data_IF_506328654774
#
_entry.id   IF_506328654774
#
_cell.length_a   1.000
_cell.length_b   1.000
_cell.length_c   1.000
_cell.angle_alpha   90.00
_cell.angle_beta   90.00
_cell.angle_gamma   90.00
#
_symmetry.space_group_name_H-M   'P 1'
#
loop_
_entity.id
_entity.type
_entity.pdbx_description
1 polymer ?
#
# COMPACT_ATOMS: atom_id res chain seq x y z
N UNK A 1 27.54 -15.50 -51.14
CA UNK A 1 27.79 -16.30 -50.15
C UNK A 1 26.43 -15.75 -49.22
N UNK A 2 25.71 -16.92 -48.65
CA UNK A 2 24.61 -17.20 -47.11
C UNK A 2 24.46 -16.15 -46.58
N UNK A 3 22.97 -16.52 -46.63
CA UNK A 3 21.89 -15.72 -45.82
C UNK A 3 21.84 -16.60 -44.44
N UNK A 4 21.17 -15.93 -43.34
CA UNK A 4 20.71 -16.39 -41.90
C UNK A 4 20.67 -15.02 -40.87
N UNK A 5 19.19 -14.83 -40.89
CA UNK A 5 18.52 -15.34 -40.31
C UNK A 5 18.78 -15.88 -38.76
N UNK A 6 18.20 -15.00 -37.69
CA UNK A 6 17.75 -15.60 -36.55
C UNK A 6 16.42 -14.96 -35.78
N UNK A 7 15.40 -15.51 -36.67
CA UNK A 7 14.23 -15.72 -35.65
C UNK A 7 14.07 -16.86 -34.63
N UNK A 8 14.12 -15.60 -33.57
CA UNK A 8 13.92 -17.18 -32.32
C UNK A 8 12.28 -17.22 -31.89
N UNK A 9 12.19 -18.59 -32.75
CA UNK A 9 10.95 -19.42 -31.55
C UNK A 9 11.22 -20.56 -31.49
N UNK A 10 11.21 -20.25 -29.63
CA UNK A 10 11.04 -20.75 -28.83
C UNK A 10 9.85 -22.28 -28.79
N UNK A 11 10.28 -23.03 -29.45
CA UNK A 11 9.12 -24.38 -29.81
C UNK A 11 9.19 -25.08 -28.49
N UNK A 12 7.74 -25.18 -27.68
CA UNK A 12 7.48 -25.93 -26.40
C UNK A 12 8.02 -27.52 -26.68
N UNK A 13 8.92 -28.25 -25.69
CA UNK A 13 8.51 -29.29 -26.40
C UNK A 13 7.76 -30.22 -24.61
N UNK A 14 6.28 -30.42 -25.10
CA UNK A 14 5.62 -31.37 -24.54
C UNK A 14 5.47 -32.77 -25.30
N UNK A 15 6.30 -33.35 -24.52
CA UNK A 15 6.65 -35.03 -25.44
C UNK A 15 5.24 -35.93 -24.91
N UNK A 16 4.40 -36.47 -25.80
CA UNK A 16 3.33 -37.20 -25.43
C UNK A 16 4.23 -38.24 -25.24
N UNK A 17 4.27 -38.88 -23.64
CA UNK A 17 4.41 -40.50 -23.25
C UNK A 17 3.37 -41.47 -23.76
N UNK A 18 3.44 -42.02 -24.94
CA UNK A 18 1.76 -42.90 -24.58
C UNK A 18 2.13 -44.61 -24.48
N UNK A 19 1.60 -44.74 -23.48
CA UNK A 19 1.77 -46.11 -22.73
C UNK A 19 0.90 -46.81 -22.97
N UNK A 20 0.95 -48.04 -24.19
CA UNK A 20 0.37 -49.01 -24.28
C UNK A 20 0.63 -50.05 -23.20
N UNK A 21 -0.38 -50.75 -22.74
CA UNK A 21 -0.66 -52.35 -22.10
C UNK A 21 -1.43 -53.14 -22.19
N UNK A 22 -1.68 -54.27 -23.20
CA UNK A 22 -2.95 -55.06 -22.97
C UNK A 22 -2.70 -55.74 -21.77
N UNK A 23 -3.81 -55.91 -21.52
CA UNK A 23 -4.21 -57.56 -21.00
C UNK A 23 -4.27 -58.18 -19.84
N UNK A 24 -4.85 -57.83 -18.83
CA UNK A 24 -5.24 -59.09 -18.10
C UNK A 24 -6.99 -59.03 -17.48
N UNK A 25 -7.77 -60.04 -17.45
CA UNK A 25 -8.64 -60.24 -17.38
C UNK A 25 -8.90 -60.59 -16.02
N UNK A 26 -9.70 -60.14 -15.09
CA UNK A 26 -9.74 -60.41 -13.49
C UNK A 26 -11.21 -60.20 -12.91
N UNK A 27 -12.32 -61.09 -13.18
CA UNK A 27 -13.82 -61.11 -12.81
C UNK A 27 -13.24 -61.55 -11.51
N UNK A 28 -14.48 -60.62 -10.47
CA UNK A 28 -14.46 -61.03 -9.01
C UNK A 28 -15.67 -59.83 -8.54
N UNK A 29 -16.30 -60.84 -7.82
CA UNK A 29 -18.19 -59.98 -7.64
C UNK A 29 -18.60 -59.07 -7.14
N UNK A 30 -19.85 -59.53 -7.95
CA UNK A 30 -21.09 -58.48 -7.96
C UNK A 30 -21.41 -58.30 -6.78
N UNK A 31 -21.68 -56.86 -6.16
CA UNK A 31 -22.32 -56.89 -4.79
C UNK A 31 -23.52 -56.16 -5.14
N UNK A 32 -24.65 -56.00 -4.37
CA UNK A 32 -26.22 -55.63 -4.34
C UNK A 32 -26.29 -54.19 -5.08
N UNK A 33 -26.86 -53.70 -5.45
CA UNK A 33 -27.63 -52.37 -6.25
C UNK A 33 -28.36 -51.89 -4.98
N UNK A 34 -27.74 -51.04 -3.69
CA UNK A 34 -28.36 -50.20 -3.14
C UNK A 34 -28.32 -49.29 -3.83
N UNK A 35 -29.49 -48.67 -4.22
CA UNK A 35 -30.17 -47.10 -4.86
C UNK A 35 -29.70 -46.58 -3.56
N UNK A 36 -28.76 -46.10 -2.74
CA UNK A 36 -28.83 -44.78 -2.12
C UNK A 36 -29.16 -43.67 -3.09
N UNK A 37 -30.22 -43.07 -3.14
CA UNK A 37 -30.43 -41.37 -3.40
C UNK A 37 -29.57 -40.88 -2.26
N UNK A 38 -28.10 -40.51 -2.70
CA UNK A 38 -27.29 -39.65 -2.44
C UNK A 38 -28.36 -38.47 -2.67
N UNK A 39 -28.75 -37.63 -2.26
CA UNK A 39 -29.23 -36.24 -1.97
C UNK A 39 -27.95 -35.82 -2.18
N UNK A 40 -27.06 -35.40 -3.36
CA UNK A 40 -26.01 -35.03 -3.47
C UNK A 40 -26.35 -32.63 -3.64
N UNK A 41 -26.63 -32.33 -2.44
CA UNK A 41 -26.74 -30.84 -2.69
C UNK A 41 -25.50 -30.56 -2.49
N UNK A 42 -24.65 -30.78 -4.36
CA UNK A 42 -24.18 -30.07 -4.41
C UNK A 42 -24.86 -29.00 -4.90
N UNK A 43 -24.67 -27.91 -3.94
CA UNK A 43 -24.44 -26.39 -4.27
C UNK A 43 -23.49 -26.49 -5.01
N UNK A 44 -23.53 -26.52 -6.15
CA UNK A 44 -22.51 -26.30 -7.32
C UNK A 44 -22.44 -24.69 -7.28
N UNK A 45 -21.73 -24.11 -6.07
CA UNK A 45 -21.43 -22.69 -6.30
C UNK A 45 -20.75 -22.62 -7.65
N UNK A 46 -21.51 -21.87 -8.97
CA UNK A 46 -21.36 -21.46 -9.88
C UNK A 46 -20.85 -20.24 -9.58
N UNK A 47 -19.29 -20.59 -9.99
CA UNK A 47 -18.16 -19.31 -9.70
C UNK A 47 -18.83 -18.62 -11.13
N UNK A 48 -19.35 -17.39 -11.16
CA UNK A 48 -19.23 -16.52 -12.37
C UNK A 48 -17.83 -16.34 -12.82
N UNK A 49 -17.42 -17.19 -14.28
CA UNK A 49 -16.15 -16.39 -15.01
C UNK A 49 -16.11 -14.98 -14.17
N UNK A 50 -14.79 -15.04 -14.06
CA UNK A 50 -13.92 -12.91 -13.97
C UNK A 50 -14.01 -12.76 -15.27
N UNK A 51 -14.67 -11.86 -15.17
CA UNK A 51 -14.66 -11.28 -16.41
C UNK A 51 -13.19 -10.26 -16.74
N UNK A 52 -13.01 -9.79 -17.68
CA UNK A 52 -11.77 -8.95 -18.18
C UNK A 52 -12.58 -7.10 -16.98
N UNK A 53 -13.24 -6.76 -17.43
CA UNK A 53 -13.87 -5.98 -16.69
C UNK A 53 -13.90 -5.67 -15.24
N UNK A 54 -14.14 -6.89 -14.34
CA UNK A 54 -14.14 -6.91 -13.08
C UNK A 54 -12.65 -7.11 -13.15
N UNK A 55 -11.83 -7.60 -13.49
CA UNK A 55 -10.23 -7.25 -13.11
C UNK A 55 -9.72 -5.62 -13.19
N UNK A 56 -10.51 -4.79 -14.45
CA UNK A 56 -10.36 -3.32 -14.78
C UNK A 56 -10.58 -2.58 -13.21
N UNK A 57 -11.67 -2.94 -12.92
CA UNK A 57 -12.28 -2.50 -11.83
C UNK A 57 -11.55 -2.52 -10.53
N UNK A 58 -11.20 -4.05 -10.18
CA UNK A 58 -10.34 -4.19 -9.02
C UNK A 58 -8.99 -3.41 -9.33
N UNK A 59 -8.23 -2.96 -9.93
CA UNK A 59 -6.94 -2.53 -10.32
C UNK A 59 -7.46 -1.12 -10.23
N UNK A 60 -8.50 -0.10 -11.22
CA UNK A 60 -9.06 0.96 -10.80
C UNK A 60 -9.31 1.22 -8.77
N UNK A 61 -9.96 0.30 -8.59
CA UNK A 61 -10.52 0.40 -7.10
C UNK A 61 -9.16 0.48 -6.14
N UNK A 62 -8.05 -0.18 -6.33
CA UNK A 62 -6.70 -0.40 -5.90
C UNK A 62 -6.16 0.93 -6.01
N UNK A 63 -6.00 1.70 -7.61
CA UNK A 63 -5.27 2.46 -7.52
C UNK A 63 -5.81 3.52 -7.02
N UNK A 64 -7.20 4.42 -6.60
CA UNK A 64 -8.13 5.23 -5.58
C UNK A 64 -7.52 4.97 -4.22
N UNK A 65 -7.32 3.37 -4.12
CA UNK A 65 -7.27 3.79 -2.59
C UNK A 65 -5.62 4.17 -2.42
N UNK A 66 -4.60 3.75 -3.02
CA UNK A 66 -3.26 3.94 -3.24
C UNK A 66 -3.27 5.65 -3.11
N UNK A 67 -3.98 6.27 -3.86
CA UNK A 67 -4.39 8.00 -4.16
C UNK A 67 -4.27 8.11 -2.93
N UNK A 68 -5.72 8.11 -2.38
CA UNK A 68 -5.77 8.56 -1.30
C UNK A 68 -4.80 8.47 -0.04
N UNK A 69 -4.25 6.96 0.05
CA UNK A 69 -3.60 6.82 1.15
C UNK A 69 -2.10 8.04 0.92
N UNK A 70 -1.78 8.07 -0.48
CA UNK A 70 -0.35 9.12 -0.78
C UNK A 70 -1.13 10.48 -0.29
N UNK A 71 -2.66 10.82 -0.56
CA UNK A 71 -2.96 12.18 -0.66
C UNK A 71 -2.99 12.59 1.35
N UNK A 72 -3.15 11.37 1.78
CA UNK A 72 -3.33 11.23 3.10
C UNK A 72 -1.95 11.91 3.86
N UNK A 73 -0.85 11.19 3.58
CA UNK A 73 0.74 11.05 3.74
C UNK A 73 0.98 12.68 3.62
N UNK A 74 0.74 13.06 2.46
CA UNK A 74 1.13 14.52 2.05
C UNK A 74 0.58 15.26 3.17
N UNK A 75 -0.96 15.43 3.28
CA UNK A 75 -1.41 16.46 4.28
C UNK A 75 -0.54 16.14 5.63
N UNK A 76 -0.84 14.72 6.18
CA UNK A 76 -0.39 14.25 7.86
C UNK A 76 1.21 14.85 7.69
N UNK A 77 2.19 15.04 6.55
CA UNK A 77 3.35 15.49 6.62
C UNK A 77 3.52 16.81 6.34
N UNK A 78 2.65 17.20 5.76
CA UNK A 78 2.23 19.19 5.96
C UNK A 78 2.32 19.67 7.13
N UNK A 79 0.90 19.07 7.87
CA UNK A 79 0.56 19.52 9.09
C UNK A 79 1.69 19.09 10.28
N UNK A 80 2.32 18.05 10.41
CA UNK A 80 3.21 17.88 11.13
C UNK A 80 4.84 18.96 10.81
N UNK A 81 4.90 19.32 9.85
CA UNK A 81 6.08 20.60 9.47
C UNK A 81 5.20 22.17 9.96
N UNK A 82 4.47 22.29 9.24
CA UNK A 82 3.50 23.18 10.24
C UNK A 82 3.48 23.25 11.54
N UNK A 83 3.33 22.28 12.40
CA UNK A 83 3.26 22.72 13.79
C UNK A 83 5.10 22.98 13.97
N UNK A 84 5.58 22.06 13.64
CA UNK A 84 7.16 21.87 14.27
C UNK A 84 7.74 23.65 13.68
N UNK A 85 7.19 24.03 12.75
CA UNK A 85 7.48 25.22 12.53
C UNK A 85 6.98 26.65 13.31
N UNK A 86 5.53 26.27 13.44
CA UNK A 86 4.88 27.49 14.21
C UNK A 86 5.74 27.38 16.07
N UNK A 87 5.97 25.85 16.61
CA UNK A 87 6.18 25.91 18.11
C UNK A 87 7.94 26.19 17.68
N UNK A 88 8.99 26.47 16.61
CA UNK A 88 10.11 26.85 16.65
C UNK A 88 9.95 28.67 16.49
N UNK A 89 8.78 29.17 15.74
CA UNK A 89 8.34 30.60 15.93
C UNK A 89 8.44 30.74 17.19
N UNK A 90 7.31 30.56 17.91
CA UNK A 90 7.14 30.63 18.96
C UNK A 90 8.00 30.82 20.42
N UNK A 91 9.27 29.50 19.99
CA UNK A 91 10.01 29.71 21.02
C UNK A 91 11.10 30.97 20.88
N UNK A 92 11.66 31.31 19.30
CA UNK A 92 12.50 32.43 18.84
C UNK A 92 11.61 34.17 19.83
N UNK A 93 10.20 34.09 19.08
CA UNK A 93 9.24 35.29 19.34
C UNK A 93 9.64 35.56 21.16
N UNK A 94 9.51 34.44 21.75
CA UNK A 94 9.33 34.59 23.49
C UNK A 94 11.03 34.92 23.53
N UNK A 95 11.53 34.28 23.38
CA UNK A 95 13.31 34.31 23.62
C UNK A 95 13.67 36.51 23.35
N UNK A 96 13.24 36.76 22.07
CA UNK A 96 13.06 37.70 21.58
C UNK A 96 12.24 38.83 22.69
N UNK A 97 10.88 38.40 23.14
CA UNK A 97 10.67 38.98 24.15
C UNK A 97 10.90 39.62 25.47
N UNK A 98 11.64 38.21 25.73
CA UNK A 98 12.16 38.57 26.95
C UNK A 98 13.77 39.24 26.95
N UNK A 99 14.19 39.48 25.66
CA UNK A 99 15.69 39.96 25.61
C UNK A 99 15.24 41.49 25.31
N UNK A 100 13.77 42.13 24.74
CA UNK A 100 13.71 43.28 24.82
C UNK A 100 13.00 43.90 26.21
N UNK A 101 12.44 43.51 27.23
CA UNK A 101 12.41 43.35 28.46
C UNK A 101 13.34 43.51 29.21
N UNK A 102 14.52 42.66 29.16
CA UNK A 102 15.36 42.90 29.92
C UNK A 102 15.99 43.80 29.70
N UNK A 103 16.23 44.37 28.62
CA UNK A 103 16.96 45.91 27.84
C UNK A 103 16.35 47.19 28.16
N UNK A 104 14.88 46.95 27.89
CA UNK A 104 13.80 48.38 28.45
C UNK A 104 14.05 48.17 30.12
N UNK A 105 14.24 47.46 30.97
CA UNK A 105 14.50 47.24 32.64
C UNK A 105 15.60 47.52 32.71
N UNK A 106 16.60 47.54 32.25
CA UNK A 106 17.64 48.03 32.27
C UNK A 106 18.11 49.44 32.24
N UNK A 107 17.69 50.21 30.95
CA UNK A 107 17.43 51.23 30.55
C UNK A 107 16.74 52.22 31.17
N UNK A 108 15.05 51.82 31.61
CA UNK A 108 14.47 52.52 32.71
C UNK A 108 15.24 52.57 34.09
N UNK A 109 15.80 51.50 34.61
CA UNK A 109 16.76 51.72 36.21
C UNK A 109 17.65 52.49 35.60
N UNK A 110 18.44 52.82 34.46
CA UNK A 110 19.72 53.50 34.73
C UNK A 110 19.03 55.18 34.20
N UNK A 111 17.81 54.96 33.63
CA UNK A 111 17.32 56.25 33.55
C UNK A 111 16.98 57.07 35.16
N UNK A 112 16.16 56.38 35.97
CA UNK A 112 16.01 56.34 37.14
C UNK A 112 17.10 56.64 38.34
N UNK A 113 18.41 55.82 37.87
CA UNK A 113 19.14 56.42 38.51
C UNK A 113 20.17 57.29 37.96
N UNK A 114 20.44 58.08 37.23
CA UNK A 114 20.64 59.31 36.24
C UNK A 114 19.66 60.46 37.02
N UNK A 115 18.36 60.37 37.20
CA UNK A 115 17.75 61.56 37.49
C UNK A 115 17.80 61.76 38.67
N UNK A 116 18.32 60.60 39.82
CA UNK A 116 18.38 61.06 41.16
C UNK A 116 20.06 61.39 41.75
N UNK A 117 20.81 61.65 40.72
CA UNK A 117 22.08 62.28 40.65
C UNK A 117 22.17 63.83 40.49
N UNK A 118 20.88 65.14 40.76
CA UNK A 118 21.87 66.12 41.10
C UNK A 118 21.05 66.66 42.63
N UNK A 119 22.26 66.97 43.32
CA UNK A 119 21.47 67.29 44.47
C UNK A 119 20.54 69.29 44.26
#
# INVERSE_FOLDING_TARGET
MTRRNNANATQNENSIVQLHSDQESLTIFRAPLQRQKRNSVRSSISRKPITERHVRSLVISEMETNKKEMENKIADGIENFSTSILAFIEVRLNDLEERLHAIMNRSLSSMRQGCLCDP
#
